data_IF_471497278441
#
_entry.id   IF_471497278441
#
_cell.length_a   1.000
_cell.length_b   1.000
_cell.length_c   1.000
_cell.angle_alpha   90.00
_cell.angle_beta   90.00
_cell.angle_gamma   90.00
#
_symmetry.space_group_name_H-M   'P 1'
#
loop_
_entity.id
_entity.type
_entity.pdbx_description
1 polymer ?
#
# COMPACT_ATOMS: atom_id res chain seq x y z
N UNK A 1 -12.89 -4.90 -0.95
CA UNK A 1 -12.24 -3.82 -0.07
C UNK A 1 -12.81 -2.86 -0.31
N UNK A 2 -12.48 -1.85 0.63
CA UNK A 2 -12.71 -0.12 0.23
C UNK A 2 -11.50 0.42 0.62
N UNK A 3 -11.82 1.02 -0.08
CA UNK A 3 -10.67 2.82 0.41
C UNK A 3 -11.61 3.81 0.59
N UNK A 4 -10.94 4.06 1.81
CA UNK A 4 -11.94 5.02 2.79
C UNK A 4 -11.34 6.27 3.22
N UNK A 5 -9.71 6.36 2.73
CA UNK A 5 -9.49 7.79 3.27
C UNK A 5 -7.82 7.76 2.33
N UNK A 6 -7.39 9.09 1.85
CA UNK A 6 -6.17 9.33 0.79
C UNK A 6 -5.91 10.48 1.26
N UNK A 7 -4.56 10.21 1.83
CA UNK A 7 -4.07 11.57 2.69
C UNK A 7 -2.57 12.09 1.35
N UNK A 8 -2.44 12.86 0.68
CA UNK A 8 -2.04 14.11 -0.39
C UNK A 8 -0.74 14.39 0.60
N UNK A 9 0.14 13.95 0.39
CA UNK A 9 1.32 14.63 1.08
C UNK A 9 2.06 15.64 0.26
N UNK A 10 2.29 15.41 -0.98
CA UNK A 10 2.84 16.07 -2.18
C UNK A 10 2.08 16.11 -3.35
N UNK A 11 1.88 17.32 -4.16
CA UNK A 11 1.06 17.03 -4.92
C UNK A 11 1.82 18.85 -5.62
N UNK A 12 2.69 18.35 -6.83
CA UNK A 12 3.72 19.94 -7.25
C UNK A 12 3.35 19.25 -8.73
N UNK A 13 3.38 20.54 -9.56
CA UNK A 13 3.33 20.28 -11.09
C UNK A 13 2.11 19.47 -11.50
N UNK A 14 2.13 19.07 -13.41
CA UNK A 14 0.81 18.62 -13.93
C UNK A 14 0.52 17.47 -13.76
N UNK A 15 1.68 16.57 -13.16
CA UNK A 15 0.75 15.28 -12.96
C UNK A 15 -0.22 14.45 -12.77
N UNK A 16 -0.65 15.18 -11.47
CA UNK A 16 -2.28 15.25 -10.65
C UNK A 16 -3.42 15.23 -11.33
N UNK A 17 -3.04 16.38 -12.86
CA UNK A 17 -4.18 16.73 -13.43
C UNK A 17 -4.16 15.68 -15.01
N UNK A 18 -3.25 15.11 -14.61
CA UNK A 18 -3.09 14.37 -16.28
C UNK A 18 -3.89 12.84 -16.74
N UNK A 19 -4.11 12.69 -17.88
CA UNK A 19 -4.81 11.36 -18.16
C UNK A 19 -4.22 10.04 -17.57
N UNK A 20 -2.40 10.14 -17.09
CA UNK A 20 -2.00 9.21 -17.12
C UNK A 20 -2.60 8.79 -15.49
N UNK A 21 -2.63 10.38 -14.40
CA UNK A 21 -2.98 9.94 -13.09
C UNK A 21 -4.38 9.20 -12.54
N UNK A 22 -5.36 9.95 -14.27
CA UNK A 22 -6.18 9.15 -13.82
C UNK A 22 -6.75 8.07 -14.09
N UNK A 23 -6.11 7.48 -15.01
CA UNK A 23 -6.02 5.58 -15.30
C UNK A 23 -5.11 5.55 -14.05
N UNK A 24 -3.87 5.99 -13.46
CA UNK A 24 -3.27 5.32 -12.69
C UNK A 24 -4.64 4.89 -11.47
N UNK A 25 -5.08 6.11 -11.07
CA UNK A 25 -5.93 6.29 -9.66
C UNK A 25 -7.15 5.05 -9.86
N UNK A 26 -7.42 5.06 -11.16
CA UNK A 26 -8.81 4.17 -11.67
C UNK A 26 -8.05 2.37 -11.02
N UNK A 27 -6.95 2.00 -11.85
CA UNK A 27 -6.49 0.99 -11.90
C UNK A 27 -6.26 0.83 -10.53
N UNK A 28 -5.63 1.80 -9.45
CA UNK A 28 -5.31 1.38 -8.24
C UNK A 28 -6.58 1.05 -7.33
N UNK A 29 -8.03 2.08 -7.92
CA UNK A 29 -8.92 1.72 -7.15
C UNK A 29 -9.54 0.32 -7.37
N UNK A 30 -9.46 0.13 -8.87
CA UNK A 30 -10.16 -1.28 -9.13
C UNK A 30 -8.97 -2.13 -8.56
N UNK A 31 -7.93 -2.39 -8.21
CA UNK A 31 -6.96 -3.38 -7.70
C UNK A 31 -7.86 -3.51 -6.24
N UNK A 32 -7.49 -2.63 -5.37
CA UNK A 32 -8.05 -2.22 -4.08
C UNK A 32 -9.33 -3.13 -4.02
N UNK A 33 -10.75 -2.93 -4.55
CA UNK A 33 -11.73 -2.68 -4.90
C UNK A 33 -12.25 -5.09 -5.37
N UNK A 34 -10.48 -5.59 -6.01
CA UNK A 34 -10.64 -6.63 -6.02
C UNK A 34 -10.13 -7.16 -5.34
N UNK A 35 -9.78 -7.24 -4.01
CA UNK A 35 -9.30 -7.69 -2.93
C UNK A 35 -10.55 -8.41 -2.07
N UNK A 36 -10.62 -9.70 -2.16
CA UNK A 36 -11.59 -10.16 -1.61
C UNK A 36 -11.12 -11.51 -0.32
N UNK A 37 -12.30 -11.50 0.10
CA UNK A 37 -12.23 -12.84 1.35
C UNK A 37 -13.47 -13.51 2.05
N UNK A 38 -13.93 -14.92 1.51
CA UNK A 38 -13.17 -15.67 1.20
C UNK A 38 -13.06 -15.53 0.01
N UNK A 39 -12.06 -15.78 -0.80
CA UNK A 39 -12.01 -15.96 -2.21
C UNK A 39 -12.83 -16.35 -2.95
N UNK A 40 -13.49 -15.59 -4.19
CA UNK A 40 -14.83 -15.68 -4.77
C UNK A 40 -16.14 -15.35 -3.94
N UNK A 41 -15.96 -14.14 -3.17
CA UNK A 41 -17.01 -14.00 -2.34
C UNK A 41 -17.78 -12.76 -2.82
N UNK A 42 -16.96 -11.91 -3.60
CA UNK A 42 -17.15 -10.47 -4.21
C UNK A 42 -16.72 -9.52 -3.18
N UNK A 43 -16.20 -10.17 -1.77
CA UNK A 43 -16.07 -8.88 -0.51
C UNK A 43 -14.99 -9.15 0.00
N UNK A 44 -14.47 -8.26 0.72
CA UNK A 44 -14.01 -8.66 1.58
C UNK A 44 -14.04 -8.53 3.49
N UNK A 45 -14.12 -9.76 3.46
CA UNK A 45 -14.91 -9.78 5.28
C UNK A 45 -13.61 -10.30 6.08
N UNK A 46 -13.85 -10.01 6.49
CA UNK A 46 -12.53 -9.98 7.66
C UNK A 46 -13.14 -10.88 8.85
N UNK A 47 -12.31 -12.22 9.09
CA UNK A 47 -13.08 -12.63 10.78
C UNK A 47 -12.92 -11.42 12.00
N UNK A 48 -14.02 -11.56 12.80
CA UNK A 48 -14.22 -11.01 13.74
C UNK A 48 -13.48 -11.84 14.80
N UNK A 49 -12.16 -11.55 14.74
CA UNK A 49 -10.96 -12.15 15.95
C UNK A 49 -9.97 -10.80 15.98
N UNK A 50 -9.79 -10.57 17.45
CA UNK A 50 -8.78 -9.63 17.81
C UNK A 50 -7.69 -10.08 17.13
N UNK A 51 -6.44 -9.26 16.52
CA UNK A 51 -4.77 -9.20 16.35
C UNK A 51 -3.87 -9.15 17.29
N UNK A 52 -4.33 -8.62 18.56
CA UNK A 52 -4.03 -8.31 19.84
C UNK A 52 -2.89 -8.94 21.09
N UNK A 53 -3.78 -10.87 20.23
CA UNK A 53 -2.96 -11.74 21.43
C UNK A 53 -2.22 -12.77 19.95
N UNK A 54 -1.05 -12.96 20.74
CA UNK A 54 -0.10 -13.65 20.02
C UNK A 54 -0.98 -14.65 19.48
N UNK A 55 -0.89 -15.50 18.33
CA UNK A 55 -1.68 -16.38 17.66
C UNK A 55 -2.95 -16.28 17.03
N UNK A 56 -3.47 -14.69 17.19
CA UNK A 56 -4.73 -14.15 17.20
C UNK A 56 -4.39 -13.65 15.76
N UNK A 57 -5.54 -13.27 15.18
CA UNK A 57 -5.52 -12.24 14.41
C UNK A 57 -5.77 -12.81 12.78
N UNK A 58 -5.93 -12.00 11.46
CA UNK A 58 -5.76 -12.35 10.29
C UNK A 58 -3.93 -12.17 9.42
N UNK A 59 -3.63 -13.54 9.19
CA UNK A 59 -2.32 -12.87 7.85
C UNK A 59 -2.70 -12.02 6.88
N UNK A 60 -1.90 -11.28 6.65
CA UNK A 60 -1.37 -10.08 5.82
C UNK A 60 -1.85 -10.53 3.98
N UNK A 61 -0.75 -11.57 3.81
CA UNK A 61 0.46 -11.83 2.75
C UNK A 61 -0.91 -12.16 1.57
N UNK A 62 -1.98 -13.07 1.85
CA UNK A 62 -2.84 -13.18 0.59
C UNK A 62 -3.52 -11.72 0.32
N UNK A 63 -4.00 -11.01 1.21
CA UNK A 63 -4.71 -9.53 1.45
C UNK A 63 -3.63 -8.91 -0.23
N UNK A 64 -2.63 -8.51 -0.21
CA UNK A 64 -1.25 -7.84 -0.81
C UNK A 64 -1.13 -8.94 -1.74
N UNK A 65 -1.02 -10.04 -1.90
CA UNK A 65 -0.79 -10.72 -3.04
C UNK A 65 -2.44 -10.83 -4.43
N UNK A 66 -3.47 -10.59 -3.79
CA UNK A 66 -4.73 -10.17 -4.34
C UNK A 66 -4.97 -8.83 -5.55
N UNK A 67 -4.36 -8.12 -4.42
CA UNK A 67 -3.87 -6.31 -4.91
C UNK A 67 -2.95 -6.12 -5.84
N UNK A 68 -1.64 -7.30 -6.01
CA UNK A 68 -0.36 -6.99 -7.02
C UNK A 68 -1.14 -7.75 -8.04
N UNK A 69 -1.55 -9.10 -8.30
CA UNK A 69 -2.10 -9.72 -8.89
C UNK A 69 -2.90 -8.73 -9.97
N UNK A 70 -3.85 -8.19 -9.76
CA UNK A 70 -5.14 -7.22 -10.50
C UNK A 70 -3.81 -5.88 -10.87
N UNK A 71 -2.72 -5.70 -10.17
CA UNK A 71 -2.02 -4.38 -10.61
C UNK A 71 -1.11 -5.19 -11.96
N UNK A 72 -0.78 -6.65 -12.02
CA UNK A 72 -0.36 -7.23 -12.69
C UNK A 72 -1.10 -7.18 -14.46
N UNK A 73 -2.34 -7.28 -14.20
CA UNK A 73 -3.59 -7.84 -15.14
C UNK A 73 -3.46 -6.49 -15.62
N UNK A 74 -3.18 -5.27 -15.21
CA UNK A 74 -3.36 -3.97 -15.57
C UNK A 74 -1.62 -3.46 -16.33
N UNK A 75 -0.88 -4.37 -16.17
CA UNK A 75 0.31 -4.25 -16.95
C UNK A 75 1.82 -3.75 -16.21
N UNK A 76 1.35 -3.01 -14.87
CA UNK A 76 1.76 -2.92 -14.07
C UNK A 76 3.45 -4.12 -13.89
N UNK A 77 4.66 -3.62 -13.83
CA UNK A 77 5.95 -3.86 -13.21
C UNK A 77 5.88 -4.34 -11.96
N UNK A 78 5.47 -5.33 -11.53
CA UNK A 78 5.98 -5.97 -10.30
C UNK A 78 7.18 -6.29 -9.45
N UNK A 79 7.44 -5.62 -8.59
CA UNK A 79 8.98 -6.02 -7.51
C UNK A 79 9.83 -5.37 -8.44
N UNK A 80 10.11 -4.13 -8.64
CA UNK A 80 10.40 -3.36 -9.78
C UNK A 80 11.44 -2.37 -8.53
N UNK A 81 13.22 -2.92 -9.24
CA UNK A 81 14.22 -2.55 -8.78
C UNK A 81 14.55 -1.36 -9.59
N UNK A 82 14.54 -0.13 -8.63
CA UNK A 82 15.01 1.15 -8.95
C UNK A 82 16.31 1.67 -7.83
N UNK A 83 16.79 2.46 -8.74
CA UNK A 83 18.26 3.21 -8.27
C UNK A 83 17.60 4.41 -7.56
N UNK A 84 17.09 3.76 -6.38
CA UNK A 84 16.57 5.36 -5.61
C UNK A 84 17.55 5.92 -4.24
N UNK A 85 18.09 4.42 -4.29
CA UNK A 85 19.59 4.50 -2.42
C UNK A 85 21.17 4.58 -3.01
N UNK A 86 21.18 5.56 -1.89
CA UNK A 86 22.67 5.55 -2.48
C UNK A 86 23.87 4.76 -1.92
N UNK A 87 23.44 3.65 -0.66
CA UNK A 87 24.17 3.30 -0.30
C UNK A 87 24.29 1.54 -0.41
N UNK A 88 23.45 0.90 -0.47
CA UNK A 88 23.36 -0.84 -1.24
C UNK A 88 21.99 -0.75 -2.15
N UNK A 89 21.46 -1.61 -2.89
CA UNK A 89 20.82 -2.47 -3.61
C UNK A 89 19.16 -2.26 -2.67
N UNK A 90 18.61 -0.84 -3.00
CA UNK A 90 17.24 -0.95 -1.97
C UNK A 90 16.54 -2.07 -2.32
N UNK A 91 15.34 -2.97 -1.36
CA UNK A 91 14.27 -3.82 -1.93
C UNK A 91 13.52 -3.41 -2.98
N UNK A 92 13.09 -3.71 -3.60
CA UNK A 92 12.43 -3.33 -4.89
C UNK A 92 11.11 -2.73 -4.21
N UNK A 93 10.30 -1.88 -5.30
CA UNK A 93 9.08 -1.54 -4.92
C UNK A 93 8.43 -2.25 -5.81
N UNK A 94 6.98 -2.50 -4.65
CA UNK A 94 6.02 -3.55 -4.87
C UNK A 94 5.56 -3.52 -6.66
N UNK A 95 4.90 -2.45 -6.89
CA UNK A 95 4.41 -2.23 -8.26
C UNK A 95 5.09 -0.73 -8.72
N UNK A 96 5.33 -0.93 -10.06
CA UNK A 96 5.59 0.60 -10.64
C UNK A 96 5.28 0.69 -12.15
N UNK A 97 4.52 1.45 -12.50
CA UNK A 97 4.26 1.60 -13.94
C UNK A 97 4.95 2.64 -14.76
N UNK A 98 5.12 2.72 -15.84
CA UNK A 98 5.67 3.50 -17.07
C UNK A 98 5.11 4.74 -16.81
N UNK A 99 5.87 6.10 -17.05
CA UNK A 99 5.04 7.40 -17.17
C UNK A 99 6.21 8.20 -17.94
N UNK A 100 6.03 8.65 -19.17
CA UNK A 100 7.18 9.11 -20.02
C UNK A 100 8.47 8.49 -19.38
N UNK A 101 9.24 9.30 -19.35
CA UNK A 101 10.71 8.82 -18.82
C UNK A 101 10.70 8.19 -17.62
N UNK A 102 9.80 8.54 -16.50
CA UNK A 102 9.82 8.34 -14.90
C UNK A 102 8.90 6.84 -14.77
N UNK A 103 8.91 6.61 -13.30
CA UNK A 103 8.04 6.19 -13.34
C UNK A 103 6.96 6.04 -11.99
N UNK A 104 5.83 6.04 -11.80
CA UNK A 104 4.88 5.70 -10.92
C UNK A 104 5.00 4.72 -9.77
N UNK A 105 4.69 4.60 -8.49
CA UNK A 105 5.40 3.60 -7.75
C UNK A 105 3.99 3.05 -6.85
N UNK A 106 3.68 1.76 -6.25
CA UNK A 106 2.94 1.50 -5.27
C UNK A 106 3.80 1.06 -4.43
N UNK A 107 3.66 1.07 -2.84
CA UNK A 107 3.81 0.31 -2.00
C UNK A 107 2.74 -0.45 -1.29
N UNK A 108 2.14 -1.32 -1.31
CA UNK A 108 1.47 -2.40 -0.04
C UNK A 108 2.01 -2.55 1.02
N UNK A 109 1.90 -1.57 2.10
CA UNK A 109 2.71 -2.40 3.63
C UNK A 109 1.90 -3.41 4.10
N UNK A 110 2.86 -4.34 4.58
CA UNK A 110 2.31 -5.90 5.36
C UNK A 110 2.73 -5.74 6.76
N UNK A 111 3.47 -4.97 6.83
CA UNK A 111 4.91 -5.10 7.64
C UNK A 111 4.65 -4.08 9.19
N UNK A 112 5.63 -3.93 10.04
CA UNK A 112 5.04 -2.68 11.06
C UNK A 112 5.60 -1.63 10.22
N UNK A 113 5.55 -0.34 11.16
CA UNK A 113 5.42 0.55 10.97
C UNK A 113 6.68 1.39 10.65
N UNK A 114 7.74 0.77 10.82
CA UNK A 114 8.90 1.19 10.41
C UNK A 114 9.48 0.73 8.82
N UNK A 115 8.33 -0.13 8.46
CA UNK A 115 8.49 -0.94 6.97
C UNK A 115 8.09 0.06 6.50
N UNK A 116 6.88 0.84 7.23
CA UNK A 116 5.52 2.05 6.18
C UNK A 116 6.88 3.47 6.05
N UNK A 117 7.46 3.84 6.91
CA UNK A 117 7.92 4.85 6.97
C UNK A 117 9.45 5.00 5.87
N UNK A 118 9.97 3.24 5.71
CA UNK A 118 10.92 2.89 4.65
C UNK A 118 10.41 3.41 3.24
N UNK A 119 9.47 2.54 3.47
CA UNK A 119 8.35 3.10 1.49
C UNK A 119 8.08 4.60 1.61
N UNK A 120 7.40 5.49 2.20
CA UNK A 120 7.26 6.41 2.44
C UNK A 120 8.31 7.05 1.61
N UNK A 121 10.11 7.08 2.45
CA UNK A 121 10.92 7.63 2.52
C UNK A 121 11.46 7.53 1.13
N UNK A 122 11.15 6.07 0.55
CA UNK A 122 11.73 5.24 -0.24
C UNK A 122 11.88 6.32 -1.63
N UNK A 123 10.08 6.21 -1.93
CA UNK A 123 9.28 7.21 -2.32
C UNK A 123 9.69 8.52 -2.55
N UNK A 124 9.68 9.56 -1.60
CA UNK A 124 10.00 10.12 -1.66
C UNK A 124 11.60 10.94 -1.93
N UNK A 125 12.88 9.78 -1.60
CA UNK A 125 13.73 10.04 -2.26
C UNK A 125 13.58 10.06 -4.13
N UNK A 126 13.25 9.11 -4.30
CA UNK A 126 12.61 8.47 -5.71
C UNK A 126 12.37 10.27 -6.31
N UNK A 127 11.49 10.33 -5.58
CA UNK A 127 10.73 12.23 -6.12
C UNK A 127 11.99 12.82 -6.38
N UNK A 128 12.80 13.29 -5.20
CA UNK A 128 13.74 14.00 -5.36
C UNK A 128 14.87 13.49 -6.46
N UNK A 129 15.31 12.64 -6.84
CA UNK A 129 15.92 11.93 -7.56
C UNK A 129 15.17 12.13 -9.53
N UNK A 130 14.58 12.51 -9.13
CA UNK A 130 13.13 12.73 -10.45
C UNK A 130 13.28 11.37 -11.33
N UNK A 131 13.45 10.11 -10.40
CA UNK A 131 13.44 8.81 -11.17
C UNK A 131 11.98 8.37 -10.63
N UNK A 132 11.09 9.25 -9.88
CA UNK A 132 9.56 8.92 -9.78
C UNK A 132 9.00 10.10 -10.40
N UNK A 133 7.88 10.06 -11.13
CA UNK A 133 6.89 10.99 -11.17
C UNK A 133 5.89 11.02 -9.55
N UNK A 134 5.37 10.01 -9.15
CA UNK A 134 4.97 9.52 -8.13
C UNK A 134 4.89 8.58 -7.56
N UNK A 135 4.55 8.27 -5.95
CA UNK A 135 4.05 7.17 -5.18
C UNK A 135 2.92 7.46 -4.32
N UNK A 136 2.37 5.85 -4.22
CA UNK A 136 1.41 5.77 -3.07
C UNK A 136 1.61 4.53 -2.16
N UNK A 137 1.50 5.00 -1.01
CA UNK A 137 1.52 4.04 0.24
C UNK A 137 0.34 3.75 0.34
N UNK A 138 -0.10 2.35 0.42
CA UNK A 138 -1.24 1.61 0.80
C UNK A 138 -1.18 0.94 2.16
N UNK A 139 -1.96 1.19 2.95
CA UNK A 139 -1.74 0.58 4.25
C UNK A 139 -3.72 0.42 4.71
N UNK A 140 -3.61 -0.54 5.74
CA UNK A 140 -4.45 -0.83 6.93
C UNK A 140 -4.99 0.82 7.40
N UNK A 141 -6.42 0.75 7.93
CA UNK A 141 -6.84 1.62 8.40
C UNK A 141 -7.00 0.72 10.18
N UNK A 142 -7.45 1.91 10.87
CA UNK A 142 -7.25 1.49 12.55
C UNK A 142 -8.09 0.55 12.56
N UNK A 143 -9.63 0.81 11.46
CA UNK A 143 -10.20 -0.56 11.78
C UNK A 143 -10.38 -1.52 11.33
N UNK A 144 -9.69 -1.44 10.19
CA UNK A 144 -9.03 -2.81 9.88
C UNK A 144 -7.80 -3.42 10.19
N UNK A 145 -6.94 -2.85 10.91
CA UNK A 145 -5.66 -3.05 11.72
C UNK A 145 -6.07 -4.29 13.39
N UNK A 146 -6.97 -3.96 13.42
CA UNK A 146 -7.21 -4.33 14.76
C UNK A 146 -7.98 -6.21 15.01
N UNK A 147 -7.82 -6.45 13.26
CA UNK A 147 -8.56 -7.86 13.10
C UNK A 147 -7.15 -8.16 12.42
N UNK A 148 -6.14 -7.81 12.13
CA UNK A 148 -4.68 -8.04 11.63
C UNK A 148 -3.97 -8.36 12.66
N UNK A 149 -2.75 -9.20 12.40
CA UNK A 149 -1.46 -9.52 13.39
C UNK A 149 -1.22 -8.59 13.51
N UNK A 150 -0.87 -8.29 15.15
CA UNK A 150 -0.51 -7.31 16.27
C UNK A 150 0.66 -6.19 15.26
N UNK A 151 1.36 -6.77 14.58
CA UNK A 151 2.80 -6.06 14.15
C UNK A 151 2.55 -5.24 12.85
N UNK A 152 1.52 -5.14 12.06
CA UNK A 152 1.13 -4.33 10.88
C UNK A 152 0.56 -3.14 11.25
N UNK A 153 1.60 -1.96 10.70
CA UNK A 153 1.51 -0.58 10.84
C UNK A 153 0.42 -0.07 10.17
N UNK A 154 -0.63 0.95 10.52
CA UNK A 154 -1.83 1.54 10.12
C UNK A 154 -1.77 2.67 9.99
N UNK A 155 -2.40 3.33 8.88
CA UNK A 155 -2.57 4.83 8.68
C UNK A 155 -2.78 5.94 9.74
N UNK A 156 -3.41 5.55 10.83
CA UNK A 156 -3.04 6.64 11.68
C UNK A 156 -1.69 6.48 12.66
N UNK A 157 -0.75 5.46 12.64
CA UNK A 157 0.33 5.94 13.15
C UNK A 157 1.27 6.60 12.60
N UNK A 158 1.08 6.27 11.06
CA UNK A 158 1.73 7.80 10.47
C UNK A 158 1.35 8.97 10.49
N UNK A 159 -0.08 8.93 10.49
CA UNK A 159 -0.57 10.69 10.21
C UNK A 159 0.46 11.88 11.07
N UNK A 160 1.09 11.51 12.62
CA UNK A 160 1.77 12.51 12.98
C UNK A 160 2.69 12.59 12.22
N UNK A 161 3.51 12.28 10.89
CA UNK A 161 4.59 12.11 10.75
C UNK A 161 4.33 13.58 8.76
N UNK A 162 3.21 12.57 8.81
CA UNK A 162 2.60 13.75 7.36
C UNK A 162 3.35 15.09 7.24
N UNK A 163 2.89 16.13 8.36
CA UNK A 163 3.82 17.56 8.46
C UNK A 163 5.45 17.14 7.57
N UNK A 164 6.13 16.54 8.32
CA UNK A 164 7.70 16.24 7.78
C UNK A 164 7.50 15.97 6.23
N UNK A 165 7.10 15.04 6.10
CA UNK A 165 6.62 14.86 4.48
C UNK A 165 6.26 16.29 3.29
N UNK A 166 5.03 16.95 3.97
CA UNK A 166 4.38 17.59 2.88
C UNK A 166 5.54 18.68 3.32
N UNK A 167 6.49 18.93 4.12
CA UNK A 167 7.67 19.90 4.09
C UNK A 167 9.00 19.69 3.08
N UNK A 168 8.81 18.44 2.52
CA UNK A 168 10.07 18.24 1.55
C UNK A 168 10.20 19.32 -0.08
N UNK A 169 11.06 19.94 -0.04
CA UNK A 169 11.40 20.26 -1.04
C UNK A 169 11.33 19.72 -2.33
N UNK A 170 10.26 19.61 -2.96
CA UNK A 170 10.57 18.70 -4.06
C UNK A 170 9.84 19.31 -5.35
N UNK A 171 10.27 20.06 -6.66
CA UNK A 171 10.16 20.53 -7.97
C UNK A 171 8.85 20.08 -8.22
N UNK A 172 8.96 18.64 -7.90
CA UNK A 172 7.32 18.23 -9.40
C UNK A 172 7.34 17.00 -8.41
N UNK A 173 6.30 16.43 -8.48
CA UNK A 173 5.78 15.15 -7.82
C UNK A 173 4.61 15.11 -7.44
N UNK A 174 4.01 13.31 -6.89
CA UNK A 174 2.92 13.56 -6.20
C UNK A 174 3.27 12.20 -5.51
N UNK A 175 2.94 12.42 -4.01
CA UNK A 175 2.74 11.47 -3.16
C UNK A 175 1.56 11.31 -2.56
N UNK A 176 1.29 10.07 -2.12
CA UNK A 176 0.31 9.68 -0.99
C UNK A 176 -0.02 9.11 -0.40
N UNK A 177 -0.91 8.45 0.76
CA UNK A 177 -1.08 7.71 1.39
C UNK A 177 -2.47 6.94 1.72
N UNK A 178 -3.21 5.67 1.50
CA UNK A 178 -3.92 5.70 1.32
C UNK A 178 -4.35 4.33 2.42
N UNK A 179 -5.44 4.90 3.07
CA UNK A 179 -5.98 3.58 3.83
C UNK A 179 -7.35 2.74 3.74
N UNK A 180 -7.05 1.30 3.51
CA UNK A 180 -8.10 1.07 3.36
C UNK A 180 -8.28 -0.36 4.37
N UNK A 181 -9.78 -0.66 4.37
CA UNK A 181 -10.94 -1.23 5.26
C UNK A 181 -11.37 -2.42 4.57
N UNK A 182 -11.80 -2.92 5.46
CA UNK A 182 -12.74 -4.12 5.22
C UNK A 182 -14.58 -3.86 4.64
N UNK A 183 -15.08 -4.67 3.90
CA UNK A 183 -16.16 -4.41 3.56
C UNK A 183 -16.69 -4.49 4.82
N UNK A 184 -16.84 -5.93 5.55
CA UNK A 184 -17.76 -6.49 6.64
C UNK A 184 -17.09 -7.39 7.41
N UNK A 185 -17.49 -7.64 8.51
CA UNK A 185 -17.08 -8.41 9.76
C UNK A 185 -17.74 -9.42 10.11
N UNK A 186 -17.44 -10.71 9.93
CA UNK A 186 -18.18 -11.91 10.77
C UNK A 186 -17.37 -13.01 10.99
N UNK A 187 -17.91 -13.73 12.14
CA UNK A 187 -17.62 -14.90 12.57
C UNK A 187 -17.83 -16.25 12.06
N UNK A 188 -18.38 -15.98 10.58
CA UNK A 188 -18.43 -17.18 9.74
C UNK A 188 -17.62 -17.51 9.01
N UNK A 189 -16.86 -16.81 8.53
CA UNK A 189 -15.46 -16.92 7.54
C UNK A 189 -14.37 -17.21 8.12
N UNK A 190 -13.54 -17.77 7.26
CA UNK A 190 -12.33 -18.33 7.51
C UNK A 190 -11.26 -17.39 7.55
N UNK A 191 -10.65 -17.38 9.16
CA UNK A 191 -9.54 -16.75 9.08
C UNK A 191 -8.39 -16.86 8.21
N UNK A 192 -7.69 -15.32 7.86
CA UNK A 192 -6.60 -15.24 6.77
C UNK A 192 -5.14 -15.86 7.60
N UNK A 193 -4.70 -17.02 7.32
CA UNK A 193 -3.45 -17.82 7.79
C UNK A 193 -2.19 -16.86 7.94
N UNK A 194 -1.79 -17.09 9.15
CA UNK A 194 -0.24 -16.50 9.26
C UNK A 194 0.42 -17.63 9.38
N UNK A 195 1.64 -17.13 8.68
CA UNK A 195 3.46 -17.90 8.40
C UNK A 195 3.66 -17.15 9.57
N UNK A 196 5.15 -17.97 9.82
CA UNK A 196 6.20 -17.78 10.80
C UNK A 196 6.54 -16.06 11.22
N UNK A 197 6.80 -15.71 11.73
CA UNK A 197 6.78 -14.09 12.13
C UNK A 197 5.95 -13.63 11.17
N UNK A 198 4.41 -13.68 11.72
CA UNK A 198 3.14 -12.96 11.10
C UNK A 198 3.11 -12.90 9.61
N UNK A 199 3.97 -13.72 9.08
CA UNK A 199 3.39 -13.80 7.57
C UNK A 199 2.62 -14.50 7.07
N UNK A 200 1.59 -15.07 6.39
CA UNK A 200 0.58 -16.10 5.90
C UNK A 200 1.57 -17.16 5.71
N UNK A 201 0.83 -18.32 5.88
CA UNK A 201 1.78 -19.38 4.85
C UNK A 201 1.10 -19.23 3.59
N UNK A 202 2.20 -19.66 2.24
CA UNK A 202 2.06 -19.38 0.89
C UNK A 202 1.00 -20.51 0.99
#
# INVERSE_FOLDING_TARGET
MKLVSTEILIDKGPFSSSSDWQEIKTQISQAIKAVEWPPGSGSFTIRKQSGKKRGEGSGVKPIKAAFMAKLGDFGWNLETRVDIATVKTPGPLDATKPVGDKLFAVEWETGNISSSHRSVNKMAVGLLKKKLVGGILILPTRELYQYLTDRVGNFRELAPYFPMWRALNVDEGFLAIMGVEHDLVSTKVPRISKGTNGRALA
#
